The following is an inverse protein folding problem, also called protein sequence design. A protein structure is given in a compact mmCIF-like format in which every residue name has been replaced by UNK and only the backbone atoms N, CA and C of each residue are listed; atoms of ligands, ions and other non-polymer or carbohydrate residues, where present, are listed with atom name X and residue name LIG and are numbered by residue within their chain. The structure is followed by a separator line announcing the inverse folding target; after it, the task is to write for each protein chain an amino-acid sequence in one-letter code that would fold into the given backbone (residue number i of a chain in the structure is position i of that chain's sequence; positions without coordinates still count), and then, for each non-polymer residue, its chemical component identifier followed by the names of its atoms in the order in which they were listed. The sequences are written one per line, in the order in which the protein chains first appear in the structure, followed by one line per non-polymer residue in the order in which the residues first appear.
data_IF_908057724584
#
_entry.id   IF_908057724584
#
_cell.length_a   1.000
_cell.length_b   1.000
_cell.length_c   1.000
_cell.angle_alpha   90.00
_cell.angle_beta   90.00
_cell.angle_gamma   90.00
#
_symmetry.space_group_name_H-M   'P 1'
#
loop_
_entity.id
_entity.type
_entity.pdbx_description
1 polymer ?
#
# COMPACT_ATOMS: atom_id res chain seq x y z
N UNK A 1 26.86 -21.76 -40.84
CA UNK A 1 27.19 -20.57 -40.43
C UNK A 1 26.21 -19.16 -40.58
N UNK A 2 25.39 -19.25 -39.27
CA UNK A 2 25.78 -18.03 -38.13
C UNK A 2 25.43 -16.91 -39.56
N UNK A 3 23.99 -15.99 -39.00
CA UNK A 3 23.64 -16.02 -37.57
C UNK A 3 22.30 -14.93 -37.85
N UNK A 4 21.18 -14.88 -37.93
CA UNK A 4 20.58 -14.29 -36.96
C UNK A 4 20.03 -13.13 -36.37
N UNK A 5 19.78 -12.32 -37.05
CA UNK A 5 18.94 -10.84 -36.44
C UNK A 5 17.60 -10.07 -36.95
N UNK A 6 16.63 -11.77 -36.51
CA UNK A 6 15.23 -10.63 -36.43
C UNK A 6 15.45 -9.56 -34.96
N UNK A 7 15.99 -8.67 -35.10
CA UNK A 7 15.99 -7.73 -33.89
C UNK A 7 14.21 -7.79 -33.43
N UNK A 8 14.26 -8.18 -31.83
CA UNK A 8 13.24 -8.39 -31.07
C UNK A 8 12.66 -6.80 -30.74
N UNK A 9 11.35 -6.49 -31.93
CA UNK A 9 10.58 -5.56 -31.11
C UNK A 9 10.47 -5.26 -29.95
N UNK A 10 10.92 -5.18 -28.70
CA UNK A 10 10.44 -4.88 -27.77
C UNK A 10 9.13 -3.72 -27.65
N UNK A 11 7.73 -4.68 -27.55
CA UNK A 11 6.92 -3.73 -27.19
C UNK A 11 6.72 -2.98 -26.37
N UNK A 12 7.18 -2.25 -25.94
CA UNK A 12 7.00 -1.60 -24.92
C UNK A 12 5.35 -1.23 -24.84
N UNK A 13 5.01 -1.81 -23.63
CA UNK A 13 4.00 -2.12 -22.95
C UNK A 13 3.78 -0.97 -22.17
N UNK A 14 3.54 0.65 -22.99
CA UNK A 14 3.09 1.36 -22.09
C UNK A 14 1.80 1.55 -21.23
N UNK A 15 2.07 1.14 -20.29
CA UNK A 15 1.04 1.03 -19.18
C UNK A 15 0.86 2.21 -18.24
N UNK A 16 -0.08 2.61 -19.24
CA UNK A 16 -0.53 4.27 -18.92
C UNK A 16 -1.01 4.19 -17.44
N UNK A 17 -0.34 5.12 -16.92
CA UNK A 17 -0.78 5.36 -15.46
C UNK A 17 -2.62 5.84 -15.32
N UNK A 18 -2.93 6.28 -16.31
CA UNK A 18 -4.09 6.56 -16.19
C UNK A 18 -5.37 5.47 -15.72
N UNK A 19 -4.83 4.31 -15.72
CA UNK A 19 -5.96 3.27 -15.31
C UNK A 19 -5.50 2.62 -13.67
N UNK A 20 -4.39 3.66 -12.85
CA UNK A 20 -4.30 2.97 -11.88
C UNK A 20 -5.61 3.24 -10.40
N UNK A 21 -6.71 3.60 -11.12
CA UNK A 21 -8.13 3.89 -10.39
C UNK A 21 -9.05 2.79 -10.81
N UNK A 22 -9.29 1.35 -11.14
CA UNK A 22 -10.49 1.14 -10.68
C UNK A 22 -11.52 0.76 -9.68
N UNK A 23 -11.39 0.77 -8.99
CA UNK A 23 -12.54 0.87 -8.06
C UNK A 23 -12.21 1.93 -6.63
N UNK A 24 -12.87 3.20 -6.89
CA UNK A 24 -12.14 4.41 -6.43
C UNK A 24 -12.63 4.25 -4.78
N UNK A 25 -13.94 3.89 -4.82
CA UNK A 25 -14.79 3.54 -3.49
C UNK A 25 -13.58 2.83 -2.39
N UNK A 26 -13.24 1.37 -3.02
CA UNK A 26 -12.34 0.35 -1.99
C UNK A 26 -10.79 0.72 -1.54
N UNK A 27 -10.21 1.76 -3.23
CA UNK A 27 -9.23 2.12 -2.85
C UNK A 27 -8.86 3.36 -1.80
N UNK A 28 -10.07 4.47 -2.32
CA UNK A 28 -10.06 5.24 -1.28
C UNK A 28 -10.19 4.51 0.70
N UNK A 29 -11.04 4.19 0.86
CA UNK A 29 -11.17 3.38 2.03
C UNK A 29 -10.06 2.81 2.39
N UNK A 30 -9.37 1.71 1.62
CA UNK A 30 -7.90 1.25 1.62
C UNK A 30 -6.70 2.25 2.04
N UNK A 31 -6.41 3.23 0.99
CA UNK A 31 -5.82 4.26 1.66
C UNK A 31 -6.07 5.26 2.57
N UNK A 32 -6.95 5.58 2.47
CA UNK A 32 -7.88 6.06 4.43
C UNK A 32 -7.13 5.45 5.30
N UNK A 33 -7.61 4.26 5.44
CA UNK A 33 -7.14 3.04 6.54
C UNK A 33 -5.86 2.91 7.37
N UNK A 34 -5.19 3.57 6.03
CA UNK A 34 -3.34 3.05 5.55
C UNK A 34 -2.84 4.48 6.25
N UNK A 35 -3.38 5.66 6.18
CA UNK A 35 -3.07 7.47 6.42
C UNK A 35 -3.29 7.34 7.96
N UNK A 36 -4.68 6.86 8.09
CA UNK A 36 -5.25 7.16 9.64
C UNK A 36 -4.49 6.40 10.43
N UNK A 37 -4.42 5.11 10.29
CA UNK A 37 -3.53 4.27 11.08
C UNK A 37 -1.95 4.57 11.26
N UNK A 38 -1.47 5.23 9.95
CA UNK A 38 -0.12 5.44 9.91
C UNK A 38 0.06 6.65 10.83
N UNK A 39 -0.99 8.02 10.81
CA UNK A 39 -0.75 9.35 11.46
C UNK A 39 -1.13 8.98 12.75
N UNK A 40 -2.08 8.50 13.07
CA UNK A 40 -2.16 7.97 14.77
C UNK A 40 -0.82 7.24 15.50
N UNK A 41 -0.39 6.26 15.02
CA UNK A 41 0.73 5.64 14.65
C UNK A 41 1.86 6.73 15.14
N UNK A 42 1.92 7.23 14.33
CA UNK A 42 3.11 8.67 14.27
C UNK A 42 2.26 9.36 15.99
N UNK A 43 1.40 9.98 15.47
CA UNK A 43 0.96 11.12 16.88
C UNK A 43 1.17 10.00 18.19
N UNK A 44 0.67 9.22 18.56
CA UNK A 44 1.52 8.58 19.52
C UNK A 44 2.74 8.09 20.35
N UNK A 45 3.58 7.96 19.13
CA UNK A 45 5.16 8.14 19.36
C UNK A 45 5.80 9.16 19.42
N UNK A 46 5.69 10.09 18.63
CA UNK A 46 5.78 11.99 18.52
C UNK A 46 4.99 12.15 20.07
N UNK A 47 4.01 11.65 20.72
CA UNK A 47 4.04 12.16 21.78
C UNK A 47 4.04 11.18 23.17
N UNK A 48 4.66 10.05 23.03
CA UNK A 48 4.67 9.57 24.03
C UNK A 48 7.21 9.91 23.65
N UNK A 49 7.11 10.20 22.80
CA UNK A 49 8.65 10.98 22.52
C UNK A 49 9.29 11.89 23.26
N UNK A 50 8.15 13.05 22.97
CA UNK A 50 8.10 14.25 23.84
C UNK A 50 7.54 13.97 24.95
N UNK A 51 7.16 13.47 25.57
CA UNK A 51 6.91 13.51 26.55
C UNK A 51 8.04 12.97 27.78
N UNK A 52 8.38 12.03 27.26
CA UNK A 52 10.06 10.88 27.91
C UNK A 52 10.90 12.27 27.92
N UNK A 53 11.29 12.51 26.82
CA UNK A 53 11.93 13.59 26.27
C UNK A 53 12.15 14.87 27.65
N UNK A 54 10.98 15.18 27.69
CA UNK A 54 10.71 16.80 28.02
C UNK A 54 10.99 16.55 29.56
N UNK A 55 10.20 15.40 30.42
CA UNK A 55 10.58 14.74 31.46
C UNK A 55 11.93 14.82 32.01
N UNK A 56 12.83 14.03 31.25
CA UNK A 56 14.15 13.49 31.12
C UNK A 56 14.88 15.32 31.24
N UNK A 57 14.34 16.34 30.64
CA UNK A 57 15.15 17.46 29.94
C UNK A 57 14.59 18.29 31.29
N UNK A 58 13.92 18.74 31.97
CA UNK A 58 12.75 19.35 33.17
C UNK A 58 14.31 18.80 34.59
N UNK A 59 14.09 17.55 34.55
CA UNK A 59 14.99 16.79 35.54
C UNK A 59 16.39 17.39 35.47
N UNK A 60 17.23 17.03 34.31
CA UNK A 60 18.44 17.34 34.14
C UNK A 60 18.41 18.94 34.28
N UNK A 61 17.83 19.97 33.99
CA UNK A 61 17.84 20.88 34.49
C UNK A 61 17.92 21.74 35.50
N UNK A 62 17.20 21.26 36.23
CA UNK A 62 16.75 21.38 37.76
C UNK A 62 18.10 20.66 38.87
N UNK A 63 18.70 19.96 38.06
CA UNK A 63 19.82 19.01 39.00
C UNK A 63 20.91 19.72 38.59
N UNK A 64 21.19 20.16 37.62
CA UNK A 64 22.69 20.38 37.04
C UNK A 64 22.83 21.71 37.40
N UNK A 65 24.24 22.53 37.53
CA UNK A 65 24.10 24.11 37.20
C UNK A 65 24.68 24.17 36.46
N UNK A 66 23.09 24.69 35.17
CA UNK A 66 23.38 25.22 34.31
C UNK A 66 23.28 26.58 33.65
N UNK A 67 23.85 27.32 32.55
CA UNK A 67 23.70 28.86 32.67
C UNK A 67 22.11 29.03 31.29
N UNK A 68 21.56 29.75 31.85
CA UNK A 68 19.95 29.99 31.19
C UNK A 68 20.41 29.82 29.37
N UNK A 69 21.57 29.50 29.08
CA UNK A 69 21.84 29.91 27.34
C UNK A 69 21.44 28.39 27.03
N UNK A 70 22.79 27.05 28.04
CA UNK A 70 22.40 25.86 27.37
C UNK A 70 21.12 25.09 27.75
N UNK A 71 20.79 25.49 28.65
CA UNK A 71 18.99 25.05 28.81
C UNK A 71 17.90 25.59 27.53
N UNK A 72 18.21 26.97 27.22
CA UNK A 72 17.64 27.43 26.01
C UNK A 72 18.22 26.63 25.09
N UNK A 73 19.24 26.25 24.60
CA UNK A 73 19.54 25.60 23.60
C UNK A 73 19.16 24.20 23.56
N UNK A 74 18.96 23.30 24.66
CA UNK A 74 18.68 21.31 24.92
C UNK A 74 17.35 21.71 24.66
N UNK A 75 16.12 23.53 25.08
CA UNK A 75 14.73 23.31 24.43
C UNK A 75 14.86 23.48 22.93
N UNK A 76 15.87 24.10 22.51
CA UNK A 76 15.54 24.07 21.25
C UNK A 76 16.07 23.17 20.49
N UNK A 77 17.42 22.14 20.55
CA UNK A 77 17.54 20.62 20.42
C UNK A 77 16.20 19.80 20.09
N UNK A 78 15.36 19.67 21.38
CA UNK A 78 14.27 19.04 21.50
C UNK A 78 13.56 19.44 20.89
N UNK A 79 12.99 20.65 20.17
CA UNK A 79 12.18 20.81 19.30
C UNK A 79 12.38 20.93 17.80
N UNK A 80 13.82 20.89 17.54
CA UNK A 80 14.20 20.76 16.16
C UNK A 80 13.91 19.10 15.90
N UNK A 81 14.51 18.54 17.11
CA UNK A 81 14.49 16.83 16.90
C UNK A 81 12.81 16.41 16.80
N UNK A 82 11.84 16.75 17.54
CA UNK A 82 10.46 16.92 17.70
C UNK A 82 9.91 17.13 16.20
N UNK A 83 10.89 18.35 15.91
CA UNK A 83 10.03 18.19 14.16
C UNK A 83 10.30 17.88 13.52
N UNK A 84 11.52 17.45 13.20
CA UNK A 84 12.14 16.39 12.10
C UNK A 84 11.59 15.67 12.11
N UNK A 85 10.96 14.71 13.27
CA UNK A 85 10.57 13.39 13.40
C UNK A 85 9.12 13.46 12.83
N UNK A 86 8.80 14.41 13.27
CA UNK A 86 6.97 14.87 12.80
C UNK A 86 6.90 14.73 11.54
N UNK A 87 7.85 15.37 10.72
CA UNK A 87 7.90 15.09 9.32
C UNK A 87 8.55 14.12 8.60
N UNK A 88 9.10 13.28 9.13
CA UNK A 88 9.85 12.47 8.63
C UNK A 88 8.61 11.08 8.95
N UNK A 89 7.71 11.12 9.92
CA UNK A 89 6.57 10.50 10.00
C UNK A 89 5.92 10.75 9.00
N UNK A 90 5.35 11.43 8.66
CA UNK A 90 4.52 12.52 8.05
C UNK A 90 4.63 11.99 6.53
N UNK A 91 6.39 12.18 6.15
CA UNK A 91 6.55 11.37 4.43
C UNK A 91 6.89 9.98 4.62
N UNK A 92 6.96 9.42 5.54
CA UNK A 92 6.71 7.70 5.74
C UNK A 92 4.95 7.63 5.45
N UNK A 93 4.19 8.11 5.89
CA UNK A 93 2.15 8.07 6.14
C UNK A 93 2.31 8.46 4.31
N UNK A 94 2.59 9.65 3.71
CA UNK A 94 2.70 9.54 2.81
C UNK A 94 3.21 8.76 1.29
N UNK A 95 4.13 8.17 1.81
CA UNK A 95 4.98 6.36 1.05
C UNK A 95 4.19 5.35 1.66
N UNK A 96 3.59 5.20 2.23
CA UNK A 96 2.57 4.40 2.96
C UNK A 96 1.24 4.19 1.97
N UNK A 97 0.80 5.37 2.19
CA UNK A 97 -0.11 5.60 1.44
C UNK A 97 -0.16 5.23 -0.38
N UNK A 98 0.87 5.97 -0.96
CA UNK A 98 1.29 5.52 -1.95
C UNK A 98 1.06 4.08 -2.19
N UNK A 99 2.28 3.48 -1.46
CA UNK A 99 2.04 1.91 -1.95
C UNK A 99 1.15 0.92 -1.47
N UNK A 100 -0.13 1.76 -0.57
CA UNK A 100 -1.49 1.05 -0.50
C UNK A 100 -2.06 1.47 -1.61
N UNK A 101 -1.89 2.69 -2.21
CA UNK A 101 -2.76 3.10 -3.53
C UNK A 101 -2.37 1.64 -4.22
N UNK A 102 -0.51 1.62 -4.63
CA UNK A 102 -0.95 0.62 -6.05
C UNK A 102 -1.43 -0.91 -5.52
N UNK A 103 -0.91 -0.99 -4.51
CA UNK A 103 -0.99 -2.23 -3.65
C UNK A 103 -2.88 -2.45 -4.03
N UNK A 104 -3.81 -1.51 -4.00
CA UNK A 104 -5.38 -2.07 -3.97
C UNK A 104 -5.65 -1.95 -5.21
N UNK A 105 -5.20 -1.60 -6.38
CA UNK A 105 -5.03 -1.85 -8.00
C UNK A 105 -5.04 -3.00 -8.10
N UNK A 106 -3.64 -3.46 -7.98
CA UNK A 106 -3.37 -4.97 -7.92
C UNK A 106 -4.39 -5.94 -7.52
N UNK A 107 -5.09 -6.02 -6.25
CA UNK A 107 -6.33 -6.00 -5.44
C UNK A 107 -7.87 -5.84 -6.91
N UNK A 108 -8.33 -4.69 -6.75
CA UNK A 108 -9.30 -4.17 -7.45
C UNK A 108 -9.58 -4.60 -8.92
N UNK A 109 -8.80 -5.15 -9.59
CA UNK A 109 -8.07 -5.14 -11.31
C UNK A 109 -8.87 -6.58 -11.12
N UNK A 110 -8.06 -7.78 -10.84
CA UNK A 110 -8.61 -9.01 -10.77
C UNK A 110 -10.18 -9.12 -10.35
N UNK A 111 -10.59 -8.99 -9.02
CA UNK A 111 -12.02 -8.93 -8.57
C UNK A 111 -12.77 -8.04 -9.75
N UNK A 112 -12.75 -7.10 -9.97
CA UNK A 112 -13.25 -6.93 -10.91
C UNK A 112 -13.39 -7.95 -12.48
N UNK A 113 -12.37 -8.93 -12.49
CA UNK A 113 -12.71 -9.77 -13.54
C UNK A 113 -13.85 -10.63 -13.22
N UNK A 114 -13.45 -11.38 -11.85
CA UNK A 114 -14.06 -12.57 -11.26
C UNK A 114 -15.62 -11.90 -11.06
N UNK A 115 -15.59 -10.41 -10.94
CA UNK A 115 -17.29 -9.95 -10.87
C UNK A 115 -17.63 -10.30 -12.17
N UNK A 116 -17.45 -9.84 -13.26
CA UNK A 116 -17.91 -9.74 -14.69
C UNK A 116 -18.29 -11.38 -14.98
N UNK A 117 -16.98 -12.36 -15.19
CA UNK A 117 -17.05 -14.25 -15.14
C UNK A 117 -18.44 -14.79 -14.27
N UNK A 118 -18.36 -14.26 -13.14
CA UNK A 118 -19.66 -14.98 -12.42
C UNK A 118 -21.12 -14.48 -13.03
N UNK A 119 -20.84 -13.16 -13.30
CA UNK A 119 -22.15 -12.35 -13.86
C UNK A 119 -22.78 -13.33 -15.24
N UNK A 120 -21.60 -13.40 -15.82
CA UNK A 120 -21.86 -14.11 -16.85
C UNK A 120 -22.36 -16.34 -16.53
N UNK A 121 -21.53 -16.66 -15.83
CA UNK A 121 -21.82 -18.04 -15.53
C UNK A 121 -23.33 -17.83 -15.15
N UNK A 122 -23.50 -17.17 -14.17
CA UNK A 122 -25.13 -16.61 -13.53
C UNK A 122 -26.35 -16.79 -14.71
N UNK A 123 -25.80 -16.05 -16.07
CA UNK A 123 -26.44 -16.32 -17.56
C UNK A 123 -26.77 -17.23 -17.98
N UNK A 124 -25.96 -18.41 -17.43
CA UNK A 124 -25.98 -19.94 -17.84
C UNK A 124 -24.52 -20.34 -18.70
N UNK A 125 -23.81 -19.39 -18.84
CA UNK A 125 -22.19 -19.49 -19.45
C UNK A 125 -21.37 -19.91 -18.85
N UNK A 126 -21.15 -21.20 -18.48
CA UNK A 126 -20.46 -22.26 -17.71
C UNK A 126 -19.07 -22.81 -18.13
N UNK A 127 -18.83 -22.33 -19.97
CA UNK A 127 -17.75 -22.36 -20.63
C UNK A 127 -16.44 -21.56 -20.57
N UNK A 128 -17.05 -20.19 -19.58
CA UNK A 128 -15.58 -19.45 -19.14
C UNK A 128 -15.33 -19.77 -18.53
N UNK A 129 -13.43 -19.42 -18.58
CA UNK A 129 -12.67 -19.51 -17.53
C UNK A 129 -12.03 -18.50 -17.44
N UNK A 130 -11.25 -17.87 -15.89
CA UNK A 130 -11.00 -17.14 -15.37
C UNK A 130 -9.70 -16.78 -15.72
N UNK A 131 -8.93 -15.77 -15.82
CA UNK A 131 -7.36 -15.39 -16.77
C UNK A 131 -7.21 -14.35 -16.28
N UNK A 132 -6.69 -13.92 -15.10
CA UNK A 132 -5.89 -12.83 -14.74
C UNK A 132 -4.15 -12.77 -15.20
N UNK A 133 -3.88 -11.92 -15.11
CA UNK A 133 -2.11 -11.21 -15.71
C UNK A 133 -1.25 -11.97 -14.91
N UNK A 134 0.29 -12.53 -15.25
CA UNK A 134 0.96 -13.25 -14.52
C UNK A 134 1.04 -12.87 -13.12
N UNK A 135 1.39 -11.01 -13.41
CA UNK A 135 1.43 -10.39 -11.87
C UNK A 135 0.65 -9.77 -11.19
N UNK A 136 -0.54 -10.06 -11.54
CA UNK A 136 -2.30 -10.28 -10.70
C UNK A 136 -1.95 -10.82 -9.19
N UNK A 137 -2.87 -10.34 -8.44
CA UNK A 137 -2.97 -10.97 -6.82
C UNK A 137 -4.46 -12.11 -7.69
N UNK A 138 -4.33 -13.55 -6.68
CA UNK A 138 -5.38 -14.72 -6.68
C UNK A 138 -5.26 -15.10 -8.19
N UNK A 139 -3.77 -15.62 -8.46
CA UNK A 139 -3.60 -16.50 -10.04
C UNK A 139 -4.03 -18.04 -9.52
N UNK A 140 -3.87 -18.36 -7.87
CA UNK A 140 -4.11 -19.88 -7.02
C UNK A 140 -6.00 -19.82 -6.87
N UNK A 141 -6.91 -18.74 -6.67
CA UNK A 141 -8.32 -18.54 -6.56
C UNK A 141 -8.65 -18.67 -8.00
N UNK A 142 -8.12 -17.97 -9.02
CA UNK A 142 -8.36 -18.34 -10.29
C UNK A 142 -8.86 -19.34 -10.79
N UNK A 143 -7.47 -20.15 -10.91
CA UNK A 143 -7.20 -21.70 -10.69
C UNK A 143 -8.54 -22.66 -9.94
N UNK A 144 -8.62 -22.41 -8.62
CA UNK A 144 -9.64 -23.42 -8.10
C UNK A 144 -10.90 -23.06 -8.62
N UNK A 145 -11.12 -21.98 -8.92
CA UNK A 145 -12.70 -21.73 -10.02
C UNK A 145 -12.53 -22.24 -10.76
N UNK A 146 -11.80 -22.19 -11.90
CA UNK A 146 -12.10 -22.51 -12.72
C UNK A 146 -11.61 -24.53 -13.11
N UNK A 147 -11.29 -24.89 -12.13
CA UNK A 147 -11.29 -26.65 -11.59
C UNK A 147 -12.43 -26.92 -11.02
N UNK A 148 -13.36 -25.76 -10.82
CA UNK A 148 -14.86 -25.82 -9.90
C UNK A 148 -15.71 -26.20 -11.22
N UNK A 149 -15.61 -24.97 -12.19
CA UNK A 149 -16.37 -24.96 -13.44
C UNK A 149 -16.39 -26.00 -14.48
N UNK A 150 -14.88 -26.55 -14.71
CA UNK A 150 -14.55 -27.86 -15.04
C UNK A 150 -15.43 -29.02 -14.31
N UNK A 151 -15.33 -29.40 -13.12
CA UNK A 151 -16.16 -30.27 -11.83
C UNK A 151 -17.71 -30.14 -12.07
N UNK A 152 -18.26 -29.08 -12.53
CA UNK A 152 -19.57 -29.03 -13.03
C UNK A 152 -19.94 -28.92 -14.42
N UNK A 153 -19.75 -28.55 -15.27
CA UNK A 153 -19.27 -28.91 -16.60
C UNK A 153 -19.29 -30.24 -17.24
N UNK A 154 -18.61 -30.73 -16.15
CA UNK A 154 -18.37 -32.59 -16.72
C UNK A 154 -19.73 -33.54 -16.12
N UNK A 155 -20.50 -32.84 -15.26
CA UNK A 155 -21.44 -33.49 -14.88
C UNK A 155 -22.69 -33.45 -15.54
N UNK A 156 -22.74 -32.86 -16.68
CA UNK A 156 -23.91 -31.89 -17.35
C UNK A 156 -23.65 -32.97 -18.55
N UNK A 157 -22.85 -34.03 -18.92
CA UNK A 157 -23.03 -34.45 -20.03
C UNK A 157 -22.72 -35.89 -19.60
#
# INVERSE_FOLDING_TARGET
MSSEKVTAESVRNRRSVRNLIVNRRFQFRYVLMVALSGLSLAALYSWIFYSYTHENYSTLVDLAPMTDEVKAQLYRELWQITLLLGLGSFGFVIVSSFIALVFSHRVAGPLYHFRKIFEEIRSGRTDLRIKLRPDDEFQDVAKSCNEMLDALTKKDV
#
